data_IF_345994607532
#
_entry.id   IF_345994607532
#
_cell.length_a   1.000
_cell.length_b   1.000
_cell.length_c   1.000
_cell.angle_alpha   90.00
_cell.angle_beta   90.00
_cell.angle_gamma   90.00
#
_symmetry.space_group_name_H-M   'P 1'
#
loop_
_entity.id
_entity.type
_entity.pdbx_description
1 polymer ?
#
# COMPACT_ATOMS: atom_id res chain seq x y z
N UNK A 1 -6.55 37.03 30.18
CA UNK A 1 -7.40 35.68 29.57
C UNK A 1 -6.19 35.41 28.08
N UNK A 2 -5.26 34.37 28.22
CA UNK A 2 -4.64 34.02 27.09
C UNK A 2 -4.99 32.08 27.24
N UNK A 3 -5.66 32.04 26.61
CA UNK A 3 -5.74 30.33 26.57
C UNK A 3 -6.00 29.75 25.19
N UNK A 4 -6.46 31.09 24.22
CA UNK A 4 -6.65 30.24 22.98
C UNK A 4 -5.42 30.18 21.84
N UNK A 5 -4.28 30.68 22.15
CA UNK A 5 -2.97 30.75 21.14
C UNK A 5 -2.70 29.37 21.18
N UNK A 6 -2.72 28.64 22.35
CA UNK A 6 -1.98 27.47 22.36
C UNK A 6 -3.01 25.94 21.49
N UNK A 7 -4.43 26.30 22.53
CA UNK A 7 -5.10 25.28 21.43
C UNK A 7 -5.61 25.09 19.70
N UNK A 8 -4.99 26.57 19.29
CA UNK A 8 -5.01 26.45 17.80
C UNK A 8 -3.84 25.91 17.19
N UNK A 9 -2.51 25.85 17.62
CA UNK A 9 -1.23 25.69 17.45
C UNK A 9 -1.21 24.15 17.67
N UNK A 10 -1.68 23.58 18.90
CA UNK A 10 -1.70 22.02 19.27
C UNK A 10 -2.99 20.86 18.00
N UNK A 11 -3.90 21.95 17.71
CA UNK A 11 -4.87 21.73 16.71
C UNK A 11 -4.76 21.38 15.30
N UNK A 12 -3.76 23.07 14.73
CA UNK A 12 -2.96 22.40 13.46
C UNK A 12 -1.60 21.36 13.69
N UNK A 13 -1.03 20.96 15.09
CA UNK A 13 0.03 20.13 15.09
C UNK A 13 -1.11 18.61 15.10
N UNK A 14 -1.92 18.56 15.72
CA UNK A 14 -2.83 17.18 16.10
C UNK A 14 -3.09 16.92 13.80
N UNK A 15 -3.43 17.80 13.46
CA UNK A 15 -4.22 18.27 11.67
C UNK A 15 -2.32 17.33 10.68
N UNK A 16 -0.94 17.53 11.66
CA UNK A 16 0.29 17.27 11.21
C UNK A 16 0.28 16.17 10.94
N UNK A 17 0.29 15.49 12.26
CA UNK A 17 0.97 14.15 12.64
C UNK A 17 0.24 13.13 12.56
N UNK A 18 -0.94 12.78 11.72
CA UNK A 18 -1.38 11.69 11.24
C UNK A 18 -0.89 11.52 9.59
N UNK A 19 -0.12 10.18 9.36
CA UNK A 19 -0.09 9.39 8.16
C UNK A 19 -0.85 9.62 7.20
N UNK A 20 -0.70 9.13 6.12
CA UNK A 20 -1.86 8.93 5.40
C UNK A 20 -2.83 7.66 5.67
N UNK A 21 -2.16 6.36 6.20
CA UNK A 21 -2.52 5.54 6.64
C UNK A 21 -3.32 5.76 7.86
N UNK A 22 -3.29 6.84 8.73
CA UNK A 22 -4.17 6.95 10.00
C UNK A 22 -5.31 7.86 9.42
N UNK A 23 -5.11 8.93 8.52
CA UNK A 23 -5.65 9.26 8.26
C UNK A 23 -7.17 8.59 7.77
N UNK A 24 -6.68 7.23 6.45
CA UNK A 24 -7.54 6.46 5.90
C UNK A 24 -8.78 5.26 7.20
N UNK A 25 -7.40 5.15 8.08
CA UNK A 25 -8.46 4.52 9.24
C UNK A 25 -9.17 5.04 10.09
N UNK A 26 -8.73 6.65 10.47
CA UNK A 26 -9.82 7.46 10.59
C UNK A 26 -11.23 7.80 10.04
N UNK A 27 -11.26 8.19 8.93
CA UNK A 27 -11.97 8.06 8.30
C UNK A 27 -12.77 6.69 8.25
N UNK A 28 -12.48 5.53 8.40
CA UNK A 28 -13.18 4.18 8.36
C UNK A 28 -13.93 3.95 9.83
N UNK A 29 -13.11 4.39 11.15
CA UNK A 29 -13.56 4.54 12.59
C UNK A 29 -14.76 5.62 12.95
N UNK A 30 -14.50 7.16 11.91
CA UNK A 30 -15.67 7.91 12.08
C UNK A 30 -16.87 7.42 11.49
N UNK A 31 -17.27 6.22 10.86
CA UNK A 31 -18.29 5.55 10.46
C UNK A 31 -19.34 5.34 11.61
N UNK A 32 -20.52 5.51 11.77
CA UNK A 32 -21.58 5.05 12.75
C UNK A 32 -21.19 3.39 13.34
N UNK A 33 -20.97 3.11 14.24
CA UNK A 33 -20.52 2.09 14.69
C UNK A 33 -19.61 1.94 15.27
N UNK A 34 -18.69 2.30 14.36
CA UNK A 34 -17.30 2.51 14.29
C UNK A 34 -16.61 1.23 14.02
N UNK A 35 -15.68 0.72 13.86
CA UNK A 35 -15.00 -0.14 13.41
C UNK A 35 -14.13 -1.25 14.11
N UNK A 36 -13.85 -2.50 13.71
CA UNK A 36 -13.13 -3.30 14.27
C UNK A 36 -11.72 -3.75 13.96
N UNK A 37 -10.59 -4.37 14.52
CA UNK A 37 -9.31 -4.26 13.46
C UNK A 37 -10.11 -5.62 12.25
N UNK A 38 -10.86 -6.36 12.33
CA UNK A 38 -10.89 -7.37 10.75
C UNK A 38 -11.96 -6.08 9.83
N UNK A 39 -12.97 -5.13 10.69
CA UNK A 39 -12.94 -4.62 9.23
C UNK A 39 -11.90 -3.23 8.65
N UNK A 40 -11.18 -3.07 9.77
CA UNK A 40 -10.11 -2.11 9.43
C UNK A 40 -9.08 -2.91 8.24
N UNK A 41 -8.69 -4.47 8.57
CA UNK A 41 -7.87 -5.14 7.83
C UNK A 41 -8.39 -5.55 6.48
N UNK A 42 -10.20 -5.47 6.39
CA UNK A 42 -10.61 -5.94 4.70
C UNK A 42 -10.50 -4.86 4.23
N UNK A 43 -10.89 -3.58 4.67
CA UNK A 43 -11.45 -1.98 4.56
C UNK A 43 -10.67 -1.39 3.61
N UNK A 44 -9.23 -1.15 4.82
CA UNK A 44 -8.14 -0.31 4.42
C UNK A 44 -6.95 -1.42 3.60
N UNK A 45 -6.73 -2.59 3.77
CA UNK A 45 -6.01 -3.80 3.03
C UNK A 45 -6.56 -3.66 1.85
N UNK A 46 -7.97 -3.40 1.31
CA UNK A 46 -7.98 -3.24 -0.05
C UNK A 46 -7.43 -2.18 -0.85
N UNK A 47 -6.88 -0.97 -0.68
CA UNK A 47 -6.25 0.13 -0.79
C UNK A 47 -5.17 0.13 -0.80
N UNK A 48 -4.38 -0.77 0.11
CA UNK A 48 -3.10 -0.86 0.59
C UNK A 48 -2.66 -1.58 0.23
N UNK A 49 -2.95 -3.15 -0.31
CA UNK A 49 -2.13 -4.20 -0.54
C UNK A 49 -1.43 -4.23 -2.40
N UNK A 50 -2.12 -3.33 -2.74
CA UNK A 50 -1.27 -3.07 -4.38
C UNK A 50 0.06 -2.31 -4.18
N UNK A 51 0.72 -1.88 -3.17
CA UNK A 51 2.02 -1.32 -2.91
C UNK A 51 2.63 -1.99 -1.40
N UNK A 52 1.75 -2.68 -0.05
CA UNK A 52 2.21 -3.12 0.86
C UNK A 52 1.98 -4.40 1.14
N UNK A 53 2.78 -5.35 1.46
CA UNK A 53 2.70 -6.55 1.68
C UNK A 53 1.64 -6.87 2.55
N UNK A 54 0.48 -8.24 2.37
CA UNK A 54 -0.65 -8.46 3.77
C UNK A 54 0.42 -8.18 5.47
N UNK A 55 1.36 -8.55 5.65
CA UNK A 55 2.33 -8.44 6.60
C UNK A 55 2.72 -6.41 6.97
N UNK A 56 2.87 -6.15 6.14
CA UNK A 56 2.89 -4.62 6.30
C UNK A 56 1.54 -3.96 6.61
N UNK A 57 0.53 -4.14 6.02
CA UNK A 57 -0.46 -3.99 5.72
C UNK A 57 -1.13 -3.75 7.13
N UNK A 58 -1.05 -5.11 7.80
CA UNK A 58 -1.19 -5.63 9.25
C UNK A 58 -0.47 -4.55 10.52
N UNK A 59 0.87 -4.53 10.08
CA UNK A 59 1.67 -3.53 10.93
C UNK A 59 1.54 -1.70 10.99
N UNK A 60 1.05 -1.34 9.61
CA UNK A 60 0.00 -0.40 9.44
C UNK A 60 -1.08 0.40 9.98
N UNK A 61 -1.79 -0.99 10.06
CA UNK A 61 -3.04 -0.92 10.95
C UNK A 61 -3.15 -0.73 11.98
N UNK A 62 -2.36 -1.81 12.66
CA UNK A 62 -1.73 -1.71 13.97
C UNK A 62 -1.33 -0.66 14.70
N UNK A 63 -0.44 -0.20 13.99
CA UNK A 63 0.57 0.80 14.56
C UNK A 63 -0.27 2.27 14.28
N UNK A 64 -1.07 2.48 13.31
CA UNK A 64 -1.77 3.52 13.18
C UNK A 64 -3.24 3.81 14.24
N UNK A 65 -3.49 2.56 14.21
CA UNK A 65 -4.97 2.46 15.59
C UNK A 65 -3.61 2.90 16.99
N UNK A 66 -2.99 1.85 17.27
CA UNK A 66 -2.45 2.91 18.53
C UNK A 66 -1.89 4.45 18.40
N UNK A 67 -1.59 4.81 17.64
CA UNK A 67 -1.73 6.27 16.86
C UNK A 67 -2.43 6.86 17.48
N UNK A 68 -3.19 6.47 17.25
CA UNK A 68 -4.68 7.67 16.51
C UNK A 68 -5.22 7.69 17.94
N UNK A 69 -5.40 6.61 18.96
CA UNK A 69 -5.61 6.58 20.51
C UNK A 69 -4.76 7.10 21.32
N UNK A 70 -3.29 7.41 21.18
CA UNK A 70 -2.46 7.72 21.48
C UNK A 70 -2.83 9.48 21.73
N UNK A 71 -2.99 10.00 20.74
CA UNK A 71 -3.30 11.59 19.92
C UNK A 71 -4.82 11.49 20.59
N UNK A 72 -5.52 10.81 20.86
CA UNK A 72 -7.12 10.94 21.53
C UNK A 72 -7.66 11.31 20.03
N UNK A 73 -7.98 10.80 19.03
CA UNK A 73 -8.52 11.04 17.60
C UNK A 73 -9.48 9.54 17.79
N UNK A 74 -9.21 8.58 18.25
CA UNK A 74 -10.05 7.22 18.55
C UNK A 74 -10.31 6.73 19.75
N UNK A 75 -11.29 6.43 20.38
CA UNK A 75 -10.98 5.24 21.91
C UNK A 75 -11.43 3.65 21.15
N UNK A 76 -10.95 3.00 22.10
CA UNK A 76 -10.78 2.03 21.84
C UNK A 76 -11.32 1.09 22.66
N UNK A 77 -12.80 0.39 22.88
CA UNK A 77 -13.79 -0.27 24.15
C UNK A 77 -13.76 -1.89 23.22
N UNK A 78 -13.55 -2.43 24.43
CA UNK A 78 -14.30 -4.22 23.76
C UNK A 78 -13.41 -4.24 22.53
N UNK A 79 -12.31 -4.22 22.10
CA UNK A 79 -11.95 -4.59 20.61
C UNK A 79 -12.68 -3.58 19.34
N UNK A 80 -13.27 -2.89 20.37
CA UNK A 80 -14.05 -1.42 19.09
C UNK A 80 -13.56 -0.13 18.62
N UNK A 81 -12.97 0.32 18.00
CA UNK A 81 -12.83 1.81 18.04
C UNK A 81 -13.72 2.56 17.73
N UNK A 82 -14.09 3.75 18.06
CA UNK A 82 -14.80 4.94 17.95
C UNK A 82 -14.29 5.78 17.69
N UNK A 83 -14.56 7.10 16.92
CA UNK A 83 -13.68 8.02 16.81
C UNK A 83 -14.00 9.37 17.75
N UNK A 84 -12.89 9.74 18.16
CA UNK A 84 -13.88 10.94 18.88
C UNK A 84 -14.38 12.05 18.41
N UNK A 85 -14.82 13.04 18.98
CA UNK A 85 -15.34 14.58 18.46
C UNK A 85 -13.92 15.18 17.60
N UNK A 86 -12.52 15.00 18.27
CA UNK A 86 -11.58 15.57 17.61
C UNK A 86 -11.22 14.60 16.39
N UNK A 87 -11.44 13.70 16.76
CA UNK A 87 -11.39 12.45 15.22
C UNK A 87 -12.53 12.56 14.29
N UNK A 88 -13.52 12.81 14.67
CA UNK A 88 -14.72 13.58 13.75
C UNK A 88 -14.15 14.22 12.91
N UNK A 89 -13.67 15.57 13.24
CA UNK A 89 -13.03 16.62 12.56
C UNK A 89 -12.44 16.50 11.96
N UNK A 90 -10.64 15.85 12.15
CA UNK A 90 -9.55 15.23 11.59
C UNK A 90 -10.30 14.68 10.40
N UNK A 91 -11.35 13.34 10.33
CA UNK A 91 -11.81 12.81 9.56
C UNK A 91 -12.37 13.75 8.27
N UNK A 92 -13.21 14.68 8.90
CA UNK A 92 -13.73 15.91 7.99
C UNK A 92 -13.14 16.41 7.25
N UNK A 93 -11.97 16.93 8.23
CA UNK A 93 -11.11 17.66 7.44
C UNK A 93 -10.31 16.98 6.67
N UNK A 94 -9.80 15.64 6.55
CA UNK A 94 -9.26 14.56 5.46
C UNK A 94 -10.15 14.42 4.54
N UNK A 95 -11.34 14.11 4.29
CA UNK A 95 -12.29 13.71 3.26
C UNK A 95 -12.33 14.76 2.51
N UNK A 96 -11.97 15.97 3.00
CA UNK A 96 -12.95 17.08 2.60
C UNK A 96 -14.40 17.27 2.35
N UNK A 97 -14.92 16.93 3.49
CA UNK A 97 -16.81 16.71 3.16
C UNK A 97 -17.29 17.71 4.25
N UNK A 98 -16.78 17.92 5.40
CA UNK A 98 -17.10 18.87 5.88
C UNK A 98 -18.32 18.70 6.99
N UNK A 99 -18.36 17.43 7.15
CA UNK A 99 -19.47 16.96 7.43
C UNK A 99 -19.30 15.29 7.83
N UNK A 100 -19.27 14.91 9.34
CA UNK A 100 -18.72 13.75 10.10
C UNK A 100 -20.31 13.71 11.12
N UNK A 101 -20.69 12.24 11.83
CA UNK A 101 -19.75 11.03 11.48
C UNK A 101 -20.76 10.82 10.45
N UNK A 102 -20.29 9.82 9.66
CA UNK A 102 -20.58 9.38 8.27
C UNK A 102 -21.75 8.24 8.38
N UNK A 103 -22.11 8.01 7.43
CA UNK A 103 -23.60 6.74 8.33
C UNK A 103 -23.04 5.52 7.54
N UNK A 104 -21.98 4.97 6.65
CA UNK A 104 -21.57 3.80 6.22
C UNK A 104 -20.13 4.13 5.82
N UNK A 105 -19.39 2.64 5.43
CA UNK A 105 -18.16 3.27 4.71
C UNK A 105 -18.18 3.55 3.30
N UNK A 106 -19.52 2.76 2.44
CA UNK A 106 -19.44 2.48 1.28
C UNK A 106 -20.01 4.40 0.87
N UNK A 107 -20.16 4.89 1.50
CA UNK A 107 -20.17 6.28 1.50
C UNK A 107 -19.21 7.08 1.65
N UNK A 108 -18.16 6.54 2.41
CA UNK A 108 -17.33 7.30 2.37
C UNK A 108 -15.90 6.70 1.56
N UNK A 109 -16.56 5.41 1.10
CA UNK A 109 -15.15 4.93 0.25
C UNK A 109 -15.68 5.51 -1.34
N UNK A 110 -17.20 5.43 -1.70
CA UNK A 110 -17.23 5.86 -3.13
C UNK A 110 -17.19 7.17 -3.47
N UNK A 111 -18.05 7.75 -2.34
CA UNK A 111 -18.52 9.24 -2.41
C UNK A 111 -17.11 10.22 -1.68
N UNK A 112 -16.60 10.16 -0.55
CA UNK A 112 -16.24 11.53 -0.13
C UNK A 112 -14.47 10.90 -0.42
N UNK A 113 -14.02 9.89 -0.50
CA UNK A 113 -12.48 9.54 -0.56
C UNK A 113 -12.27 9.83 -2.05
N UNK A 114 -13.29 9.32 -3.25
CA UNK A 114 -13.29 9.32 -4.55
C UNK A 114 -13.47 10.88 -4.87
N UNK A 115 -14.54 11.43 -4.07
CA UNK A 115 -14.29 13.40 -4.30
C UNK A 115 -13.26 13.36 -4.35
N UNK A 116 -12.51 13.59 -3.04
CA UNK A 116 -11.03 13.96 -2.65
C UNK A 116 -10.26 13.40 -3.91
N UNK A 117 -9.74 12.01 -3.92
CA UNK A 117 -8.80 11.67 -5.39
C UNK A 117 -9.21 12.49 -5.77
N UNK A 118 -10.63 13.19 -7.02
CA UNK A 118 -10.91 14.09 -7.81
C UNK A 118 -10.64 15.46 -7.86
N UNK A 119 -9.98 15.71 -6.23
CA UNK A 119 -10.06 17.46 -5.33
C UNK A 119 -11.58 17.92 -6.09
N UNK A 120 -12.48 17.41 -5.81
CA UNK A 120 -14.06 17.94 -5.41
C UNK A 120 -14.56 17.85 -4.02
N UNK A 121 -13.42 17.70 -3.01
CA UNK A 121 -13.46 17.77 -1.77
C UNK A 121 -15.01 18.72 -1.51
N UNK A 122 -14.00 20.08 -1.59
CA UNK A 122 -15.00 20.86 -1.57
C UNK A 122 -16.59 21.40 -2.52
N UNK A 123 -16.69 20.54 -3.52
CA UNK A 123 -17.48 21.19 -4.25
C UNK A 123 -19.27 21.02 -3.82
N UNK A 124 -20.25 21.37 -4.05
CA UNK A 124 -21.45 21.03 -3.94
C UNK A 124 -22.00 19.57 -3.49
N UNK A 125 -22.78 19.21 -2.69
CA UNK A 125 -23.07 18.17 -2.45
C UNK A 125 -23.89 17.02 -3.46
N UNK A 126 -24.70 18.06 -4.51
CA UNK A 126 -25.41 17.17 -5.83
C UNK A 126 -24.02 16.34 -6.54
N UNK A 127 -23.32 16.92 -6.71
CA UNK A 127 -21.73 17.12 -7.50
C UNK A 127 -21.33 15.72 -6.68
N UNK A 128 -20.79 15.20 -5.62
CA UNK A 128 -20.24 14.42 -4.94
C UNK A 128 -21.38 13.19 -5.18
N UNK A 129 -22.67 13.60 -4.89
CA UNK A 129 -23.46 12.63 -5.37
C UNK A 129 -23.79 11.98 -6.77
N UNK A 130 -23.21 12.43 -7.33
CA UNK A 130 -22.96 11.86 -8.90
C UNK A 130 -21.91 10.95 -9.24
N UNK A 131 -20.99 10.93 -8.16
CA UNK A 131 -20.08 9.91 -8.34
C UNK A 131 -20.20 8.78 -7.98
N UNK A 132 -21.56 8.86 -7.10
CA UNK A 132 -22.07 7.29 -6.98
C UNK A 132 -22.70 6.56 -8.20
N UNK A 133 -22.67 7.10 -9.10
CA UNK A 133 -23.26 6.80 -10.71
C UNK A 133 -22.16 6.47 -11.47
N UNK A 134 -21.95 5.67 -12.49
CA UNK A 134 -21.08 5.41 -13.42
C UNK A 134 -20.94 6.01 -14.14
N UNK A 135 -21.83 6.95 -14.88
CA UNK A 135 -21.52 7.97 -16.06
C UNK A 135 -21.11 9.01 -15.15
N UNK A 136 -21.39 9.82 -13.79
CA UNK A 136 -20.90 10.61 -13.12
C UNK A 136 -20.01 10.29 -12.60
N UNK A 137 -19.19 9.17 -12.35
CA UNK A 137 -17.50 9.07 -12.22
C UNK A 137 -17.14 8.95 -13.42
N UNK A 138 -17.11 8.42 -14.70
CA UNK A 138 -16.64 8.41 -15.60
C UNK A 138 -16.30 9.58 -16.18
N UNK A 139 -17.14 10.83 -16.42
CA UNK A 139 -16.96 12.15 -16.64
C UNK A 139 -16.83 12.88 -15.70
N UNK A 140 -16.51 12.53 -14.49
CA UNK A 140 -15.35 13.76 -13.56
C UNK A 140 -14.29 13.09 -13.56
N UNK A 141 -13.73 11.64 -13.43
CA UNK A 141 -12.32 11.17 -14.00
C UNK A 141 -11.94 11.69 -15.39
N UNK A 142 -13.13 12.02 -16.54
CA UNK A 142 -12.30 12.56 -17.38
C UNK A 142 -12.26 14.23 -17.42
N UNK A 143 -12.49 15.15 -16.81
CA UNK A 143 -12.66 15.91 -16.38
C UNK A 143 -11.75 16.25 -15.77
N UNK A 144 -11.10 15.77 -14.86
CA UNK A 144 -10.12 15.80 -14.40
C UNK A 144 -8.64 15.57 -14.91
N UNK A 145 -8.68 14.79 -15.62
CA UNK A 145 -7.32 14.43 -16.08
C UNK A 145 -7.22 14.91 -17.61
N UNK A 146 -8.51 15.36 -18.17
CA UNK A 146 -8.24 16.07 -19.65
C UNK A 146 -8.13 17.83 -19.34
N UNK A 147 -8.88 18.21 -17.87
CA UNK A 147 -8.82 19.77 -17.83
C UNK A 147 -10.45 20.00 -18.16
N UNK A 148 -11.26 19.41 -18.32
CA UNK A 148 -12.49 19.58 -19.53
C UNK A 148 -13.42 20.20 -18.56
N UNK A 149 -13.74 21.71 -19.06
CA UNK A 149 -14.87 22.33 -18.34
C UNK A 149 -16.19 21.63 -18.33
N UNK A 150 -16.94 21.67 -17.34
CA UNK A 150 -18.25 21.55 -17.80
C UNK A 150 -19.27 21.13 -16.63
N UNK A 151 -20.70 21.13 -16.56
CA UNK A 151 -21.55 20.66 -15.44
C UNK A 151 -21.53 19.08 -14.97
N UNK A 152 -21.61 18.61 -13.81
CA UNK A 152 -21.88 17.10 -13.28
C UNK A 152 -22.01 16.19 -14.18
N UNK A 153 -22.77 16.61 -15.05
CA UNK A 153 -22.91 15.17 -16.19
C UNK A 153 -22.74 16.10 -17.39
N UNK A 154 -22.01 15.92 -18.00
CA UNK A 154 -21.90 16.53 -19.51
C UNK A 154 -22.57 14.87 -20.43
N UNK A 155 -23.07 15.07 -21.53
CA UNK A 155 -23.61 14.35 -22.45
C UNK A 155 -22.92 13.45 -23.49
N UNK A 156 -22.77 12.35 -23.27
CA UNK A 156 -21.42 11.69 -23.92
C UNK A 156 -21.27 12.01 -25.32
N UNK A 157 -22.02 12.79 -26.05
CA UNK A 157 -22.16 13.20 -27.38
C UNK A 157 -20.99 14.45 -27.14
N UNK A 158 -21.22 15.45 -26.15
CA UNK A 158 -20.81 16.43 -25.86
C UNK A 158 -19.33 16.00 -25.16
N UNK A 159 -19.01 15.07 -24.50
CA UNK A 159 -17.96 14.94 -23.72
C UNK A 159 -16.99 14.05 -24.84
N UNK A 160 -17.60 13.72 -25.61
CA UNK A 160 -16.87 13.28 -27.30
C UNK A 160 -16.45 13.74 -28.14
N UNK A 161 -16.90 15.25 -28.40
CA UNK A 161 -16.55 16.35 -28.90
C UNK A 161 -15.65 17.24 -27.91
N UNK A 162 -15.29 17.52 -26.65
CA UNK A 162 -14.54 17.92 -25.89
C UNK A 162 -13.12 17.10 -25.91
N UNK A 163 -13.14 15.41 -25.50
CA UNK A 163 -12.30 14.60 -25.95
C UNK A 163 -11.57 14.62 -27.88
N UNK A 164 -12.35 14.59 -28.47
CA UNK A 164 -11.68 14.68 -29.64
C UNK A 164 -10.85 16.66 -30.19
N UNK A 165 -11.49 17.34 -29.27
CA UNK A 165 -10.35 18.34 -29.27
C UNK A 165 -9.53 18.56 -28.45
N UNK A 166 -9.02 18.08 -27.70
CA UNK A 166 -7.73 17.72 -26.38
C UNK A 166 -7.10 16.54 -27.41
N UNK A 167 -7.61 15.49 -27.96
CA UNK A 167 -6.69 15.10 -29.14
C UNK A 167 -6.29 16.08 -30.22
N UNK A 168 -6.90 16.53 -30.91
CA UNK A 168 -6.54 17.64 -31.70
C UNK A 168 -5.59 18.22 -31.07
N UNK A 169 -5.66 18.72 -30.24
CA UNK A 169 -4.80 20.15 -29.75
C UNK A 169 -3.38 19.31 -29.26
N UNK A 170 -3.61 17.81 -28.71
CA UNK A 170 -1.94 17.19 -28.36
C UNK A 170 -1.31 16.41 -29.67
N UNK A 171 -2.13 16.90 -30.87
CA UNK A 171 -1.77 15.66 -31.77
C UNK A 171 -0.83 17.09 -33.04
N UNK A 172 -1.69 18.39 -32.78
CA UNK A 172 -1.44 19.61 -33.61
C UNK A 172 -1.21 20.81 -33.00
N UNK A 173 -1.01 20.68 -31.27
CA UNK A 173 -0.77 22.05 -30.49
C UNK A 173 -1.82 22.94 -30.52
N UNK A 174 -1.71 24.25 -30.27
CA UNK A 174 -2.98 25.32 -30.01
C UNK A 174 -3.17 26.01 -31.19
N UNK A 175 -2.54 25.98 -32.44
CA UNK A 175 -3.02 26.10 -33.48
C UNK A 175 -4.66 26.13 -34.21
N UNK A 176 -5.40 25.02 -33.48
CA UNK A 176 -6.27 24.56 -33.72
C UNK A 176 -7.85 25.04 -33.03
N UNK A 177 -7.10 26.01 -32.28
CA UNK A 177 -8.63 26.77 -31.48
C UNK A 177 -9.41 28.13 -32.36
N UNK A 178 -9.37 28.52 -33.27
CA UNK A 178 -9.85 29.21 -34.43
C UNK A 178 -10.93 28.61 -35.00
N UNK A 179 -11.00 27.29 -35.14
CA UNK A 179 -11.56 26.52 -36.53
C UNK A 179 -13.04 26.04 -35.94
N UNK A 180 -12.81 24.80 -34.82
CA UNK A 180 -13.95 24.11 -34.41
C UNK A 180 -14.67 24.67 -33.12
N UNK A 181 -14.70 25.79 -32.96
CA UNK A 181 -15.46 26.19 -31.70
C UNK A 181 -17.35 26.76 -31.27
N UNK A 182 -17.59 26.79 -33.43
CA UNK A 182 -18.78 26.82 -32.88
C UNK A 182 -19.51 26.13 -34.33
N UNK A 183 -20.27 24.84 -34.18
CA UNK A 183 -21.48 24.78 -34.72
C UNK A 183 -21.03 23.49 -35.58
N UNK A 184 -19.74 23.21 -36.31
CA UNK A 184 -19.11 22.79 -37.24
C UNK A 184 -18.97 21.18 -36.40
N UNK A 185 -19.52 20.07 -35.70
CA UNK A 185 -19.13 19.11 -35.41
C UNK A 185 -18.67 17.75 -36.08
N UNK A 186 -17.74 17.41 -36.10
CA UNK A 186 -17.20 16.51 -36.51
C UNK A 186 -17.74 15.01 -36.36
N UNK A 187 -17.97 14.88 -37.24
CA UNK A 187 -18.69 13.56 -37.47
C UNK A 187 -18.52 12.41 -36.58
N UNK A 188 -19.78 12.17 -36.11
CA UNK A 188 -19.80 10.97 -34.88
C UNK A 188 -18.32 10.20 -34.83
N UNK A 189 -18.70 9.27 -35.96
CA UNK A 189 -17.27 8.32 -36.25
C UNK A 189 -15.94 9.12 -36.02
N UNK A 190 -15.81 10.02 -36.77
CA UNK A 190 -14.51 11.01 -36.81
C UNK A 190 -14.19 11.36 -35.32
N UNK A 191 -14.95 11.56 -34.82
CA UNK A 191 -14.48 12.15 -33.12
C UNK A 191 -14.25 11.04 -32.10
N UNK A 192 -14.81 10.39 -32.85
CA UNK A 192 -14.49 9.13 -32.07
C UNK A 192 -12.96 7.94 -32.11
N UNK A 193 -13.16 8.12 -33.24
CA UNK A 193 -11.82 7.28 -33.79
C UNK A 193 -10.68 8.65 -33.47
N UNK A 194 -10.32 10.15 -33.20
CA UNK A 194 -9.76 10.85 -32.60
C UNK A 194 -10.10 10.88 -31.48
N UNK A 195 -10.82 11.47 -30.37
CA UNK A 195 -10.44 11.00 -28.92
C UNK A 195 -10.47 9.25 -28.72
N UNK A 196 -10.64 8.21 -29.19
CA UNK A 196 -9.41 7.19 -29.09
C UNK A 196 -8.55 7.34 -29.34
N UNK A 197 -7.56 8.27 -29.88
CA UNK A 197 -6.54 8.18 -29.73
C UNK A 197 -5.68 9.09 -27.90
N UNK A 198 -6.69 9.31 -27.34
CA UNK A 198 -6.29 9.83 -26.04
C UNK A 198 -6.35 8.06 -25.55
N UNK A 199 -7.08 6.98 -25.67
CA UNK A 199 -6.40 5.54 -24.82
C UNK A 199 -5.26 5.19 -25.06
N UNK A 200 -4.98 4.94 -23.55
CA UNK A 200 -3.83 4.00 -23.59
C UNK A 200 -2.96 3.03 -24.34
N UNK A 201 -4.26 2.70 -25.37
CA UNK A 201 -4.21 1.74 -26.41
C UNK A 201 -4.64 2.05 -27.15
N UNK A 202 -4.68 2.77 -28.37
CA UNK A 202 -5.51 3.87 -29.88
C UNK A 202 -6.27 2.36 -30.46
N UNK A 203 -7.31 2.85 -30.34
CA UNK A 203 -8.21 2.25 -31.17
C UNK A 203 -9.61 3.26 -31.43
N UNK A 204 -9.89 1.78 -32.57
CA UNK A 204 -11.49 2.27 -32.76
C UNK A 204 -12.93 1.69 -31.93
N UNK A 205 -13.28 2.76 -31.69
CA UNK A 205 -14.37 2.38 -30.20
C UNK A 205 -15.60 2.00 -30.95
N UNK A 206 -17.37 1.31 -30.75
CA UNK A 206 -17.81 0.56 -31.78
C UNK A 206 -19.43 1.59 -31.00
N UNK A 207 -19.10 2.46 -29.58
CA UNK A 207 -20.04 3.63 -29.18
C UNK A 207 -19.14 4.25 -28.44
N UNK A 208 -20.06 5.67 -27.86
CA UNK A 208 -19.36 6.36 -27.13
C UNK A 208 -19.46 6.19 -25.59
N UNK A 209 -20.47 5.26 -25.21
CA UNK A 209 -20.44 4.84 -24.19
C UNK A 209 -19.15 3.53 -23.83
N UNK A 210 -18.50 3.23 -24.80
CA UNK A 210 -17.45 2.37 -24.71
C UNK A 210 -15.79 3.28 -24.61
N UNK A 211 -15.90 4.13 -25.46
CA UNK A 211 -14.85 4.80 -25.47
C UNK A 211 -14.79 5.79 -24.00
N UNK A 212 -15.83 6.05 -23.66
CA UNK A 212 -15.59 7.19 -22.37
C UNK A 212 -15.31 5.92 -21.29
N UNK A 213 -15.93 4.67 -21.09
CA UNK A 213 -15.60 4.15 -20.23
C UNK A 213 -13.93 3.54 -19.88
N UNK A 214 -13.75 3.19 -21.66
CA UNK A 214 -12.26 2.50 -21.56
C UNK A 214 -11.05 4.17 -21.07
N UNK A 215 -11.84 5.13 -21.77
CA UNK A 215 -10.76 6.09 -21.21
C UNK A 215 -10.65 6.52 -19.46
N UNK A 216 -11.79 6.17 -19.27
CA UNK A 216 -11.97 7.12 -17.74
C UNK A 216 -11.46 5.74 -16.74
N UNK A 217 -11.26 4.30 -17.41
CA UNK A 217 -10.30 3.61 -16.77
C UNK A 217 -9.06 3.68 -17.05
N UNK A 218 -8.72 3.94 -18.48
CA UNK A 218 -6.90 4.22 -18.90
C UNK A 218 -6.51 5.30 -17.26
N UNK A 219 -7.59 6.54 -17.16
CA UNK A 219 -6.86 7.68 -16.96
C UNK A 219 -7.12 7.38 -15.23
N UNK A 220 -7.98 6.27 -14.70
CA UNK A 220 -7.61 6.09 -13.48
C UNK A 220 -6.18 4.65 -12.89
N UNK A 221 -6.22 4.53 -14.11
CA UNK A 221 -4.89 2.84 -14.40
C UNK A 221 -6.00 1.97 -13.91
N UNK A 222 -7.03 1.29 -14.32
CA UNK A 222 -8.24 0.40 -13.80
C UNK A 222 -7.46 -0.31 -15.08
N UNK A 223 -7.63 -2.13 -14.98
CA UNK A 223 -7.38 -2.93 -15.87
C UNK A 223 -9.11 -3.28 -16.42
N UNK A 224 -10.14 -3.04 -16.02
CA UNK A 224 -11.26 -3.19 -16.36
C UNK A 224 -12.17 -2.04 -16.39
N UNK A 225 -13.26 -1.70 -16.86
CA UNK A 225 -14.48 -0.76 -17.41
C UNK A 225 -15.27 -0.55 -16.19
N UNK A 226 -15.27 -1.80 -15.54
CA UNK A 226 -16.41 -1.98 -14.18
C UNK A 226 -15.94 -0.68 -13.54
N UNK A 227 -17.49 -0.28 -12.91
CA UNK A 227 -17.33 1.37 -12.22
C UNK A 227 -16.52 0.65 -10.92
N UNK A 228 -17.02 -0.36 -10.20
CA UNK A 228 -16.25 -0.44 -8.94
C UNK A 228 -14.84 -0.32 -8.67
N UNK A 229 -13.99 -1.70 -9.85
CA UNK A 229 -12.69 -1.50 -10.16
C UNK A 229 -12.10 -0.76 -10.70
N UNK A 230 -13.15 0.12 -11.06
CA UNK A 230 -12.15 2.19 -11.90
C UNK A 230 -12.18 2.61 -10.59
N UNK A 231 -13.16 2.43 -9.53
CA UNK A 231 -13.49 3.42 -7.98
C UNK A 231 -11.99 2.86 -7.05
N UNK A 232 -11.70 1.79 -7.14
CA UNK A 232 -10.48 1.06 -5.97
C UNK A 232 -9.50 1.38 -6.98
N UNK A 233 -9.07 1.19 -8.54
CA UNK A 233 -8.02 1.69 -8.89
C UNK A 233 -7.76 2.93 -8.54
N UNK A 234 -8.61 4.40 -8.97
CA UNK A 234 -8.28 5.29 -8.77
C UNK A 234 -7.96 5.70 -6.90
N UNK A 235 -8.49 5.32 -5.98
CA UNK A 235 -8.57 5.17 -4.49
C UNK A 235 -6.88 4.61 -3.93
N UNK A 236 -6.92 3.72 -5.20
CA UNK A 236 -5.31 2.97 -4.89
C UNK A 236 -4.28 3.90 -5.13
N UNK A 237 -4.58 4.77 -6.20
CA UNK A 237 -3.52 5.84 -7.20
C UNK A 237 -3.55 7.07 -5.90
N UNK A 238 -4.48 7.07 -5.72
CA UNK A 238 -4.36 8.58 -4.93
C UNK A 238 -3.63 7.64 -3.20
N UNK A 239 -3.80 6.41 -3.26
CA UNK A 239 -3.45 6.09 -1.45
C UNK A 239 -1.85 6.27 -2.40
N UNK A 240 -1.61 5.24 -3.09
CA UNK A 240 -0.05 5.55 -3.62
C UNK A 240 0.69 7.15 -3.54
N UNK A 241 -0.03 8.23 -4.06
CA UNK A 241 0.62 9.48 -4.40
C UNK A 241 0.88 9.83 -2.59
N UNK A 242 0.15 9.30 -1.70
CA UNK A 242 -0.23 10.02 -0.63
C UNK A 242 1.16 9.42 0.56
N UNK A 243 1.16 8.28 -0.47
CA UNK A 243 2.15 7.00 0.93
C UNK A 243 3.88 7.89 0.05
N UNK A 244 3.98 8.00 -0.94
CA UNK A 244 5.00 8.39 -2.28
C UNK A 244 5.54 10.06 -1.31
N UNK A 245 4.09 11.18 -1.31
CA UNK A 245 4.22 11.88 -1.02
C UNK A 245 4.96 12.24 0.77
N UNK A 246 4.26 11.23 1.75
CA UNK A 246 4.65 11.26 2.47
C UNK A 246 6.49 11.13 3.08
N UNK A 247 6.82 12.38 3.73
CA UNK A 247 8.26 12.18 3.95
C UNK A 247 8.50 11.02 4.91
N UNK A 248 9.44 10.35 4.11
CA UNK A 248 9.58 9.24 5.13
C UNK A 248 10.06 9.96 6.34
N UNK A 249 9.15 9.06 6.85
CA UNK A 249 9.46 9.25 8.56
C UNK A 249 10.88 8.94 8.86
N UNK A 250 11.68 9.87 9.41
CA UNK A 250 12.92 9.30 9.68
C UNK A 250 12.63 8.38 10.96
N UNK A 251 13.06 7.00 9.99
CA UNK A 251 13.33 6.03 11.00
C UNK A 251 14.16 6.90 12.13
N UNK A 252 13.88 6.70 13.33
CA UNK A 252 13.91 7.63 14.74
C UNK A 252 15.18 7.36 14.42
N UNK A 253 16.53 9.06 13.99
CA UNK A 253 17.64 8.99 14.54
C UNK A 253 18.53 8.34 15.37
N UNK A 254 18.61 7.65 15.44
CA UNK A 254 18.82 6.88 16.79
C UNK A 254 19.82 8.25 17.12
N UNK A 255 19.25 8.75 18.82
CA UNK A 255 19.84 9.82 19.15
C UNK A 255 20.99 10.31 19.13
N UNK A 256 22.23 10.87 18.79
CA UNK A 256 23.17 11.26 18.85
C UNK A 256 23.43 10.40 20.94
N UNK A 257 23.79 9.06 21.03
CA UNK A 257 24.25 9.22 22.32
C UNK A 257 24.76 9.85 22.95
N UNK A 258 24.81 10.67 24.09
CA UNK A 258 25.20 11.74 24.35
C UNK A 258 26.63 10.83 25.34
N UNK A 259 27.89 10.98 25.16
CA UNK A 259 29.08 10.39 25.89
C UNK A 259 28.38 10.04 26.70
N UNK A 260 28.89 9.22 27.72
CA UNK A 260 27.88 8.54 28.82
C UNK A 260 28.80 9.63 29.93
N UNK A 261 28.21 10.32 30.43
CA UNK A 261 28.58 11.08 31.88
C UNK A 261 28.77 9.61 33.07
N UNK A 262 29.96 9.56 33.46
CA UNK A 262 29.51 8.68 34.45
C UNK A 262 29.04 8.98 35.76
N UNK A 263 28.21 8.39 35.61
CA UNK A 263 27.22 7.94 36.81
C UNK A 263 27.96 7.24 38.09
N UNK A 264 27.89 7.70 38.70
CA UNK A 264 28.90 6.85 40.11
C UNK A 264 27.98 5.87 40.69
N UNK A 265 29.10 4.54 40.75
CA UNK A 265 28.17 3.60 41.07
C UNK A 265 27.34 3.05 42.27
N UNK A 266 26.14 2.34 42.00
CA UNK A 266 24.94 1.95 42.77
C UNK A 266 25.66 0.54 42.99
N UNK A 267 26.21 0.07 44.12
CA UNK A 267 26.53 -1.19 44.98
C UNK A 267 25.68 -2.24 44.70
N UNK A 268 25.95 -3.70 43.83
CA UNK A 268 26.37 -4.81 44.45
C UNK A 268 26.22 -5.51 43.76
N UNK A 269 27.24 -6.45 43.49
CA UNK A 269 27.97 -8.00 43.65
C UNK A 269 27.09 -8.65 42.33
N UNK A 270 27.56 -9.18 41.05
CA UNK A 270 29.09 -10.10 41.09
C UNK A 270 28.54 -11.26 40.72
N UNK A 271 28.40 -11.30 39.52
CA UNK A 271 28.87 -12.45 38.25
C UNK A 271 28.56 -11.94 36.91
N UNK A 272 29.80 -11.74 36.24
CA UNK A 272 29.97 -11.42 34.59
C UNK A 272 28.91 -12.64 34.07
N UNK A 273 28.46 -11.83 33.26
CA UNK A 273 27.53 -12.60 31.96
C UNK A 273 28.76 -12.75 30.71
N UNK A 274 28.90 -13.93 30.40
CA UNK A 274 29.44 -13.97 29.03
C UNK A 274 29.11 -12.46 28.01
N UNK A 275 30.23 -12.58 27.40
CA UNK A 275 30.04 -11.23 26.35
C UNK A 275 29.14 -11.86 25.12
N UNK A 276 29.29 -11.07 24.18
CA UNK A 276 28.20 -11.11 22.81
C UNK A 276 28.90 -12.29 22.23
N UNK A 277 27.98 -13.59 21.95
CA UNK A 277 28.34 -14.73 21.30
C UNK A 277 29.25 -14.41 19.99
N UNK A 278 30.38 -14.55 19.70
CA UNK A 278 31.38 -15.24 18.17
C UNK A 278 30.30 -15.01 17.44
N UNK A 279 30.23 -14.34 16.47
CA UNK A 279 29.26 -14.60 15.36
C UNK A 279 30.10 -15.20 14.10
N UNK A 280 29.63 -16.48 13.87
CA UNK A 280 30.59 -16.92 12.48
C UNK A 280 30.90 -16.68 11.45
N UNK A 281 32.51 -17.15 11.07
CA UNK A 281 32.77 -16.48 9.75
C UNK A 281 32.06 -17.02 8.50
N UNK A 282 31.84 -16.71 7.05
CA UNK A 282 31.07 -17.33 6.66
C UNK A 282 31.37 -18.79 5.68
N UNK A 283 32.79 -19.19 6.03
CA UNK A 283 33.15 -20.43 6.16
C UNK A 283 33.02 -21.55 6.99
N UNK A 284 32.97 -21.51 8.14
CA UNK A 284 32.49 -21.74 9.66
C UNK A 284 31.32 -21.96 9.32
N UNK A 285 30.39 -21.30 9.05
CA UNK A 285 29.01 -21.43 8.56
C UNK A 285 28.37 -22.68 7.59
N UNK A 286 29.46 -22.13 6.57
CA UNK A 286 29.49 -23.60 5.47
C UNK A 286 30.10 -24.27 6.10
N UNK A 287 30.66 -24.75 6.55
CA UNK A 287 31.05 -26.03 7.18
C UNK A 287 30.09 -27.03 7.95
N UNK A 288 29.39 -25.90 9.31
CA UNK A 288 28.48 -26.57 9.95
C UNK A 288 27.35 -26.93 9.09
N UNK A 289 26.92 -26.16 8.59
CA UNK A 289 25.95 -26.33 7.19
C UNK A 289 25.97 -27.50 6.53
N UNK A 290 26.87 -27.83 5.85
CA UNK A 290 27.49 -29.11 5.36
C UNK A 290 27.51 -30.38 6.03
N UNK A 291 27.61 -29.99 7.55
CA UNK A 291 27.71 -31.34 8.16
C UNK A 291 26.01 -31.27 8.91
N UNK A 292 25.52 -30.36 9.30
CA UNK A 292 24.43 -30.69 9.18
C UNK A 292 23.06 -31.12 8.32
N UNK A 293 23.72 -30.72 6.57
CA UNK A 293 22.82 -31.34 6.01
C UNK A 293 23.23 -32.85 5.74
N UNK A 294 24.63 -33.08 5.84
CA UNK A 294 24.74 -34.49 6.02
C UNK A 294 24.09 -35.08 6.84
N UNK A 295 23.83 -34.81 7.97
CA UNK A 295 23.09 -35.76 8.84
C UNK A 295 21.40 -35.75 9.09
N UNK A 296 21.00 -34.58 8.11
CA UNK A 296 19.52 -34.53 7.87
C UNK A 296 19.27 -34.64 6.65
N UNK A 297 19.90 -36.07 5.74
CA UNK A 297 19.49 -36.44 4.28
C UNK A 297 18.94 -37.42 4.19
N UNK A 298 18.09 -37.30 3.39
CA UNK A 298 16.88 -37.96 2.82
C UNK A 298 17.07 -37.95 1.70
N UNK A 299 16.59 -39.30 0.78
CA UNK A 299 16.38 -39.61 -0.22
C UNK A 299 17.60 -39.97 -1.20
N UNK A 300 17.66 -40.13 -2.25
CA UNK A 300 18.83 -40.02 -3.69
C UNK A 300 18.14 -39.20 -4.74
N UNK A 301 19.01 -38.25 -5.22
CA UNK A 301 20.34 -37.93 -4.39
C UNK A 301 19.92 -37.34 -3.28
N UNK A 302 21.19 -37.51 -2.44
CA UNK A 302 20.88 -36.89 -0.93
C UNK A 302 21.07 -35.05 -0.73
N UNK A 303 19.57 -34.97 -0.49
CA UNK A 303 19.20 -33.77 -0.03
C UNK A 303 18.95 -33.70 1.07
N UNK A 304 19.36 -32.34 1.98
CA UNK A 304 18.31 -32.02 3.00
C UNK A 304 16.91 -30.97 3.40
N UNK A 305 16.27 -31.00 4.17
CA UNK A 305 15.45 -29.81 4.37
C UNK A 305 15.76 -28.64 4.67
N UNK A 306 15.98 -27.04 4.47
CA UNK A 306 17.15 -26.04 5.19
C UNK A 306 16.34 -26.02 6.80
N UNK A 307 14.53 -26.27 6.38
CA UNK A 307 14.45 -26.46 8.04
C UNK A 307 14.77 -27.47 8.80
N UNK A 308 15.29 -28.50 8.78
CA UNK A 308 15.92 -29.34 9.50
C UNK A 308 17.02 -29.16 9.57
N UNK A 309 17.84 -28.50 8.75
CA UNK A 309 19.42 -28.02 8.58
C UNK A 309 19.30 -26.78 9.89
N UNK A 310 18.67 -26.12 9.55
CA UNK A 310 18.65 -24.93 10.41
C UNK A 310 18.38 -25.52 11.72
N UNK A 311 17.39 -26.86 12.00
CA UNK A 311 17.24 -26.78 13.32
C UNK A 311 18.47 -27.76 14.17
N UNK A 312 19.04 -28.34 13.38
CA UNK A 312 20.45 -29.22 13.79
C UNK A 312 21.76 -28.24 14.05
N UNK A 313 21.95 -27.22 12.98
CA UNK A 313 22.39 -25.91 13.56
C UNK A 313 22.46 -25.17 14.83
N UNK A 314 21.30 -24.70 14.69
CA UNK A 314 21.04 -24.11 15.88
C UNK A 314 21.11 -24.85 17.50
N UNK A 315 20.88 -26.68 17.29
CA UNK A 315 21.74 -27.02 18.75
C UNK A 315 22.96 -27.09 18.49
N UNK A 316 23.39 -27.39 17.56
CA UNK A 316 25.28 -27.67 17.42
C UNK A 316 25.90 -26.50 17.69
N UNK A 317 25.44 -25.33 16.97
CA UNK A 317 26.20 -23.95 17.20
C UNK A 317 25.24 -23.36 17.84
N UNK A 318 24.57 -23.63 19.38
CA UNK A 318 24.26 -22.91 19.90
C UNK A 318 24.86 -21.45 20.33
N UNK A 319 26.46 -21.66 20.61
CA UNK A 319 27.44 -20.12 20.61
C UNK A 319 26.61 -19.48 19.67
N UNK A 320 26.80 -19.48 18.19
CA UNK A 320 26.38 -18.14 17.47
C UNK A 320 25.32 -17.13 17.76
N UNK A 321 23.91 -17.82 18.78
CA UNK A 321 23.13 -17.67 18.78
C UNK A 321 22.05 -16.95 17.46
N UNK A 322 22.43 -17.60 16.28
CA UNK A 322 21.48 -16.75 15.43
C UNK A 322 20.39 -17.15 15.33
N UNK A 323 19.59 -16.22 14.28
CA UNK A 323 17.96 -16.40 14.30
C UNK A 323 17.88 -16.57 13.01
N UNK A 324 16.45 -17.56 12.77
CA UNK A 324 16.24 -18.10 11.44
C UNK A 324 16.68 -17.40 10.31
N UNK A 325 16.02 -16.20 10.71
CA UNK A 325 16.06 -15.25 9.51
C UNK A 325 17.80 -15.05 9.24
N UNK A 326 17.96 -14.53 10.21
CA UNK A 326 20.17 -14.58 9.54
C UNK A 326 20.55 -15.99 9.03
N UNK A 327 20.13 -16.90 9.56
CA UNK A 327 20.54 -17.81 9.32
C UNK A 327 19.90 -18.48 7.58
N UNK A 328 19.22 -17.85 7.18
CA UNK A 328 18.24 -17.81 5.80
C UNK A 328 19.01 -16.85 4.96
N UNK A 329 19.26 -15.62 5.57
CA UNK A 329 20.74 -15.04 4.61
C UNK A 329 21.51 -15.64 4.17
N UNK A 330 22.26 -15.73 5.68
CA UNK A 330 24.02 -16.63 5.50
C UNK A 330 23.52 -17.35 4.57
N UNK A 331 23.20 -18.15 4.15
CA UNK A 331 22.71 -19.38 3.09
C UNK A 331 22.40 -19.43 2.16
N UNK A 332 22.20 -18.06 2.00
CA UNK A 332 21.63 -17.79 0.38
C UNK A 332 22.87 -16.87 0.12
N UNK A 333 23.69 -16.52 1.03
CA UNK A 333 25.13 -15.93 1.02
C UNK A 333 26.28 -16.66 0.55
N UNK A 334 25.97 -17.76 1.24
CA UNK A 334 26.82 -18.60 1.11
C UNK A 334 26.57 -19.58 -0.06
N UNK A 335 25.86 -19.63 -0.56
CA UNK A 335 25.32 -19.83 -1.87
C UNK A 335 25.08 -19.36 -3.10
N UNK A 336 25.13 -18.03 -3.38
CA UNK A 336 26.11 -17.50 -4.05
C UNK A 336 27.73 -17.16 -4.08
N UNK A 337 28.23 -17.80 -2.73
CA UNK A 337 29.66 -17.58 -3.19
C UNK A 337 29.89 -19.11 -3.86
N UNK A 338 29.11 -19.92 -3.97
CA UNK A 338 29.26 -21.17 -4.21
C UNK A 338 29.81 -22.33 -3.27
N UNK A 339 29.89 -21.73 -1.94
CA UNK A 339 30.16 -22.33 -0.52
C UNK A 339 28.98 -23.61 -0.22
N UNK A 340 27.90 -22.95 -0.60
CA UNK A 340 26.55 -24.03 -0.64
C UNK A 340 26.12 -23.98 -1.61
N UNK A 341 25.47 -25.32 -2.24
CA UNK A 341 23.92 -26.06 -3.29
C UNK A 341 22.83 -25.99 -3.00
N UNK A 342 22.02 -24.92 -2.90
CA UNK A 342 20.57 -24.87 -2.80
C UNK A 342 19.71 -25.46 -4.34
N UNK A 343 18.95 -26.49 -3.82
CA UNK A 343 17.33 -26.63 -4.39
C UNK A 343 16.64 -26.59 -4.42
N UNK A 344 15.52 -26.75 -5.29
CA UNK A 344 14.12 -26.20 -5.33
C UNK A 344 13.12 -27.55 -5.49
N UNK A 345 12.21 -27.52 -4.52
CA UNK A 345 11.05 -28.66 -4.32
C UNK A 345 9.90 -28.49 -5.24
N UNK A 346 9.98 -30.03 -5.44
CA UNK A 346 8.62 -30.41 -6.93
C UNK A 346 7.58 -30.42 -5.28
N UNK A 347 6.41 -28.92 -5.54
CA UNK A 347 5.65 -29.23 -4.77
C UNK A 347 4.37 -30.63 -4.88
N UNK A 348 4.24 -31.61 -5.90
CA UNK A 348 3.51 -32.22 -5.63
C UNK A 348 3.66 -33.24 -4.57
N UNK A 349 4.38 -33.32 -3.78
CA UNK A 349 4.32 -34.73 -2.38
C UNK A 349 3.74 -33.71 -1.69
N UNK A 350 1.95 -34.19 -1.58
CA UNK A 350 1.36 -33.59 -0.38
C UNK A 350 2.32 -33.85 1.52
N UNK A 351 2.69 -34.62 1.31
CA UNK A 351 2.99 -35.24 3.19
C UNK A 351 4.17 -34.74 3.77
N UNK A 352 5.13 -33.49 2.15
CA UNK A 352 6.23 -33.32 2.83
C UNK A 352 5.93 -31.56 2.59
N UNK A 353 4.68 -30.99 2.48
CA UNK A 353 4.01 -29.65 2.18
C UNK A 353 5.19 -29.01 3.52
N UNK A 354 4.51 -29.25 4.49
CA UNK A 354 5.37 -28.75 5.89
C UNK A 354 6.25 -28.15 6.30
N UNK A 355 7.13 -29.00 5.63
CA UNK A 355 8.70 -29.35 5.69
C UNK A 355 9.31 -28.43 4.23
N UNK A 356 8.67 -28.59 3.39
CA UNK A 356 8.66 -27.39 2.04
C UNK A 356 8.50 -25.85 2.50
N UNK A 357 7.29 -25.57 3.15
CA UNK A 357 6.85 -24.74 3.56
C UNK A 357 7.71 -24.30 4.85
N UNK A 358 8.12 -24.72 5.47
CA UNK A 358 9.20 -24.28 6.35
C UNK A 358 10.41 -23.45 6.25
N UNK A 359 11.00 -24.72 4.81
CA UNK A 359 11.95 -24.64 4.47
C UNK A 359 12.51 -23.79 3.12
N UNK A 360 11.53 -22.54 3.34
CA UNK A 360 11.19 -21.51 2.26
C UNK A 360 12.44 -20.60 2.00
N UNK A 361 12.96 -20.75 1.69
CA UNK A 361 14.48 -19.48 1.52
C UNK A 361 14.41 -18.62 0.16
N UNK A 362 14.07 -17.78 0.23
CA UNK A 362 13.51 -16.65 -1.12
C UNK A 362 14.89 -16.14 -1.70
N UNK A 363 15.64 -16.58 -2.90
CA UNK A 363 16.34 -15.48 -3.34
C UNK A 363 16.11 -15.23 -4.65
N UNK A 364 16.24 -13.78 -4.59
CA UNK A 364 15.72 -12.91 -5.84
C UNK A 364 14.31 -13.42 -6.55
N UNK A 365 14.71 -14.22 -7.69
CA UNK A 365 13.42 -14.79 -8.17
C UNK A 365 12.79 -16.25 -8.25
N UNK A 366 13.93 -17.26 -6.87
CA UNK A 366 13.52 -18.39 -7.33
C UNK A 366 13.60 -18.77 -5.11
N UNK A 367 12.53 -19.94 -5.01
CA UNK A 367 12.79 -19.97 -3.30
C UNK A 367 13.65 -21.55 -3.27
N UNK A 368 14.42 -21.43 -3.00
CA UNK A 368 15.31 -22.45 -2.15
C UNK A 368 14.46 -23.18 -1.25
N UNK A 369 14.71 -24.47 -1.21
CA UNK A 369 14.40 -25.56 -0.28
C UNK A 369 14.73 -26.76 0.40
N UNK A 370 15.91 -26.73 -0.42
CA UNK A 370 17.18 -28.09 -0.35
C UNK A 370 18.02 -27.22 -0.05
N UNK A 371 19.00 -28.09 0.69
CA UNK A 371 20.44 -27.99 0.24
C UNK A 371 21.08 -29.22 -0.25
N UNK A 372 21.84 -29.56 -1.21
CA UNK A 372 22.56 -30.50 -2.05
C UNK A 372 23.47 -31.16 -1.22
N UNK A 373 23.57 -31.83 -0.48
CA UNK A 373 24.96 -33.11 -0.06
C UNK A 373 25.38 -33.68 -1.49
N UNK A 374 26.77 -32.70 -1.56
CA UNK A 374 27.86 -33.07 -2.98
C UNK A 374 28.63 -33.97 -2.30
N UNK A 375 28.85 -35.45 -2.91
CA UNK A 375 29.64 -36.73 -2.66
C UNK A 375 31.45 -35.76 -1.92
#
# INVERSE_FOLDING_TARGET
MPARAGEAVIETARDAVAGPVEHLLLARIACEGGATRADLTRDAGALLQHKLSPAEVRAAIESGTAALVQLGLANEARGRLTATDAGLRAAAAFTETGSTPFTDWDQVRDMALVAKALGLGNEAASRKKSLARPEGLRTAILQKTYGLKGKKNIPDAKLRAQLALVALERAFGNKIKAGFTKGSGLPSKAARTLAGQLAASPREFPTDAKLIAQLAADAAGAAQTDPDVVRLALLRRMMTALLDAAPAIAKPAAAPVPPARLVEKAANDTTPAKGPPPRPGLEDFAAAVKRAAAKSAHGWPAKAFISHVWDQVRVEQEIWALSEIEFKIMLTEAHRRGAVALVTADLKNKDLRQDIERSATPDRNTIWHYVRIED
#
